data_IF_787781233426
#
_entry.id   IF_787781233426
#
_cell.length_a   1.000
_cell.length_b   1.000
_cell.length_c   1.000
_cell.angle_alpha   90.00
_cell.angle_beta   90.00
_cell.angle_gamma   90.00
#
_symmetry.space_group_name_H-M   'P 1'
#
loop_
_entity.id
_entity.type
_entity.pdbx_description
1 polymer ?
#
# COMPACT_ATOMS: atom_id res chain seq x y z
N UNK A 1 -12.09 5.14 16.11
CA UNK A 1 -12.64 4.84 14.72
C UNK A 1 -11.68 5.20 13.76
N UNK A 2 -10.64 5.48 14.08
CA UNK A 2 -9.61 6.47 13.29
C UNK A 2 -8.93 5.06 12.13
N UNK A 3 -8.78 4.24 12.97
CA UNK A 3 -8.09 3.13 12.33
C UNK A 3 -8.81 2.66 10.77
N UNK A 4 -10.02 2.11 11.51
CA UNK A 4 -11.05 1.95 10.52
C UNK A 4 -10.83 2.67 9.28
N UNK A 5 -11.32 4.10 9.38
CA UNK A 5 -11.57 4.88 8.52
C UNK A 5 -9.88 4.89 7.58
N UNK A 6 -8.96 4.98 8.69
CA UNK A 6 -7.60 4.52 7.72
C UNK A 6 -7.41 3.73 6.87
N UNK A 7 -7.88 2.27 7.12
CA UNK A 7 -8.09 0.94 6.66
C UNK A 7 -9.17 1.11 5.40
N UNK A 8 -10.02 1.87 5.23
CA UNK A 8 -10.82 2.28 4.17
C UNK A 8 -10.31 3.21 3.11
N UNK A 9 -9.70 4.08 3.59
CA UNK A 9 -8.50 5.06 2.81
C UNK A 9 -7.76 4.37 2.39
N UNK A 10 -7.03 3.58 2.56
CA UNK A 10 -5.47 2.83 2.38
C UNK A 10 -6.76 1.82 0.85
N UNK A 11 -7.57 1.31 0.85
CA UNK A 11 -8.51 0.54 0.27
C UNK A 11 -8.75 1.16 -1.12
N UNK A 12 -9.26 2.22 -0.89
CA UNK A 12 -9.70 3.55 -1.92
C UNK A 12 -8.32 3.61 -2.54
N UNK A 13 -7.17 4.09 -1.57
CA UNK A 13 -5.77 4.72 -3.02
C UNK A 13 -4.99 3.15 -3.18
N UNK A 14 -5.45 2.10 -2.94
CA UNK A 14 -4.98 1.08 -3.48
C UNK A 14 -5.15 0.06 -4.11
N UNK A 15 -6.48 0.49 -4.42
CA UNK A 15 -7.52 -0.56 -5.06
C UNK A 15 -7.34 -1.79 -4.35
N UNK A 16 -7.59 -2.50 -2.99
CA UNK A 16 -7.21 -3.51 -2.85
C UNK A 16 -8.73 -4.31 -2.95
N UNK A 17 -8.50 -5.93 -3.32
CA UNK A 17 -9.85 -6.62 -2.86
C UNK A 17 -10.13 -6.86 -1.84
N UNK A 18 -11.33 -7.12 -1.69
CA UNK A 18 -12.36 -7.68 -0.31
C UNK A 18 -11.08 -8.54 0.56
N UNK A 19 -10.81 -9.20 0.04
CA UNK A 19 -9.37 -10.13 0.75
C UNK A 19 -8.64 -10.16 1.70
N UNK A 20 -7.99 -8.79 0.33
CA UNK A 20 -6.89 -7.62 0.67
C UNK A 20 -7.33 -7.03 2.15
N UNK A 21 -8.75 -6.10 1.74
CA UNK A 21 -9.05 -5.55 3.08
C UNK A 21 -9.41 -6.38 4.15
N UNK A 22 -9.96 -7.83 3.88
CA UNK A 22 -10.42 -8.68 5.02
C UNK A 22 -8.87 -8.97 5.78
N UNK A 23 -8.01 -8.98 5.34
CA UNK A 23 -6.35 -9.65 5.66
C UNK A 23 -6.18 -8.46 7.07
N UNK A 24 -5.83 -6.74 5.92
CA UNK A 24 -5.85 -6.00 7.29
C UNK A 24 -6.78 -5.97 8.07
N UNK A 25 -7.74 -5.69 8.16
CA UNK A 25 -8.53 -5.57 8.98
C UNK A 25 -8.57 -6.70 9.93
N UNK A 26 -8.56 -7.88 10.07
CA UNK A 26 -7.56 -8.84 10.93
C UNK A 26 -6.22 -8.50 11.77
N UNK A 27 -5.49 -7.81 10.88
CA UNK A 27 -4.43 -7.43 11.31
C UNK A 27 -4.48 -6.42 12.40
N UNK A 28 -5.56 -5.40 11.76
CA UNK A 28 -5.60 -4.58 12.83
C UNK A 28 -6.11 -4.69 14.06
N UNK A 29 -7.24 -5.84 14.02
CA UNK A 29 -7.74 -6.44 15.30
C UNK A 29 -6.61 -7.51 16.18
N UNK A 30 -5.58 -7.78 15.80
CA UNK A 30 -4.87 -8.53 16.52
C UNK A 30 -4.17 -7.71 17.16
N UNK A 31 -3.55 -6.49 16.31
CA UNK A 31 -2.74 -5.58 16.81
C UNK A 31 -3.54 -4.76 18.27
N UNK A 32 -4.96 -4.57 17.83
CA UNK A 32 -5.65 -3.71 18.84
C UNK A 32 -5.18 -4.82 20.60
N UNK A 33 -5.61 -6.61 20.11
CA UNK A 33 -5.50 -7.33 21.09
C UNK A 33 -4.57 -7.24 21.88
N UNK A 34 -3.20 -7.62 20.74
CA UNK A 34 -1.74 -7.22 21.60
C UNK A 34 -1.39 -6.37 22.40
N UNK A 35 -1.92 -4.94 21.90
CA UNK A 35 -1.62 -3.86 22.71
C UNK A 35 -2.79 -4.31 23.98
N UNK A 36 -3.54 -4.47 24.47
CA UNK A 36 -4.49 -4.95 25.11
C UNK A 36 -3.95 -5.95 26.57
N UNK A 37 -2.96 -6.61 25.62
CA UNK A 37 -2.47 -8.25 26.51
C UNK A 37 -1.49 -7.08 26.87
N UNK A 38 -0.73 -6.86 26.43
CA UNK A 38 0.86 -5.89 26.53
C UNK A 38 0.34 -4.76 27.50
N UNK A 39 -0.33 -3.83 28.14
CA UNK A 39 -0.74 -3.03 29.00
C UNK A 39 -1.74 -4.33 30.02
N UNK A 40 -1.89 -5.23 29.56
CA UNK A 40 -2.13 -6.49 31.26
C UNK A 40 -1.42 -6.98 31.84
N UNK A 41 -0.11 -7.47 30.70
CA UNK A 41 0.69 -7.84 31.64
C UNK A 41 2.25 -6.93 32.31
N UNK A 42 2.97 -7.55 33.28
CA UNK A 42 4.13 -7.00 33.69
C UNK A 42 5.14 -7.86 33.14
N UNK A 43 5.36 -8.90 32.84
CA UNK A 43 6.21 -10.25 32.28
C UNK A 43 6.98 -9.41 31.55
N UNK A 44 8.21 -9.59 31.72
CA UNK A 44 9.19 -8.96 30.08
C UNK A 44 9.04 -10.37 29.46
N UNK A 45 9.17 -11.30 29.34
CA UNK A 45 8.71 -12.62 28.49
C UNK A 45 7.81 -12.50 27.55
N UNK A 46 6.67 -12.23 28.19
CA UNK A 46 5.36 -12.14 27.56
C UNK A 46 5.52 -10.97 26.59
N UNK A 47 5.34 -9.83 27.61
CA UNK A 47 5.97 -8.71 26.73
C UNK A 47 6.32 -8.26 25.88
N UNK A 48 7.71 -9.19 25.37
CA UNK A 48 8.91 -9.63 23.94
C UNK A 48 8.50 -10.58 22.89
N UNK A 49 7.03 -11.51 23.69
CA UNK A 49 6.67 -12.48 22.49
C UNK A 49 5.84 -11.20 21.70
N UNK A 50 4.53 -10.30 22.84
CA UNK A 50 3.67 -9.72 22.06
C UNK A 50 4.25 -8.70 21.28
N UNK A 51 5.62 -8.21 21.28
CA UNK A 51 6.13 -7.44 20.35
C UNK A 51 6.55 -7.34 18.88
N UNK A 52 7.13 -8.97 19.04
CA UNK A 52 7.37 -10.00 18.45
C UNK A 52 6.57 -10.44 17.11
N UNK A 53 5.00 -10.94 17.86
CA UNK A 53 4.03 -10.70 17.12
C UNK A 53 3.77 -9.45 16.26
N UNK A 54 3.97 -8.42 17.01
CA UNK A 54 3.31 -7.20 16.70
C UNK A 54 4.09 -6.60 15.20
N UNK A 55 5.25 -7.40 15.45
CA UNK A 55 6.36 -6.89 14.45
C UNK A 55 5.71 -7.54 12.90
N UNK A 56 5.40 -9.34 13.18
CA UNK A 56 5.37 -9.77 12.24
C UNK A 56 4.21 -9.90 11.35
N UNK A 57 2.48 -8.90 12.26
CA UNK A 57 1.92 -8.54 11.71
C UNK A 57 2.39 -6.90 10.77
N UNK A 58 3.23 -6.12 11.20
CA UNK A 58 3.92 -4.98 10.65
C UNK A 58 4.43 -5.29 9.16
N UNK A 59 5.05 -6.27 9.58
CA UNK A 59 6.17 -6.93 8.47
C UNK A 59 4.66 -7.65 7.20
N UNK A 60 3.91 -7.73 7.31
CA UNK A 60 2.73 -8.35 6.45
C UNK A 60 2.29 -7.06 5.80
N UNK A 61 2.12 -6.42 6.70
CA UNK A 61 1.05 -5.16 6.00
C UNK A 61 2.00 -4.48 5.29
N UNK A 62 3.43 -4.05 5.58
CA UNK A 62 4.41 -3.49 4.67
C UNK A 62 4.31 -4.25 3.30
N UNK A 63 4.70 -5.86 3.12
CA UNK A 63 4.37 -6.62 2.34
C UNK A 63 3.70 -6.32 0.91
N UNK A 64 2.26 -5.90 1.47
CA UNK A 64 1.34 -5.48 1.13
C UNK A 64 1.55 -4.31 0.48
N UNK A 65 1.79 -3.56 0.96
CA UNK A 65 1.94 -1.77 0.79
C UNK A 65 3.15 -1.77 -0.17
N UNK A 66 3.87 -2.63 -0.25
CA UNK A 66 5.39 -2.35 -1.05
C UNK A 66 4.93 -2.99 -2.38
N UNK A 67 4.33 -4.50 -2.07
CA UNK A 67 3.35 -4.88 -3.84
C UNK A 67 2.48 -4.00 -4.33
N UNK A 68 1.99 -3.47 -3.89
CA UNK A 68 1.00 -2.06 -4.41
C UNK A 68 1.93 -1.22 -5.03
N UNK A 69 3.07 -0.61 -4.11
CA UNK A 69 4.01 0.49 -4.64
C UNK A 69 4.39 0.35 -6.49
N UNK A 70 5.39 -1.20 -5.88
CA UNK A 70 5.68 -1.88 -7.16
C UNK A 70 4.74 -1.62 -8.29
N UNK A 71 3.64 -2.43 -8.52
CA UNK A 71 2.37 -2.36 -9.37
C UNK A 71 2.69 -1.00 -9.98
N UNK A 72 1.99 -0.08 -8.81
CA UNK A 72 1.67 1.47 -9.35
C UNK A 72 3.22 2.03 -9.92
N UNK A 73 4.08 1.87 -9.61
CA UNK A 73 5.57 2.20 -10.40
C UNK A 73 5.31 1.79 -11.46
N UNK A 74 4.97 0.67 -11.90
CA UNK A 74 5.21 -0.09 -13.04
C UNK A 74 4.22 0.59 -14.13
N UNK A 75 2.97 1.02 -13.61
CA UNK A 75 2.16 1.77 -14.06
C UNK A 75 2.36 3.36 -14.73
N UNK A 76 3.01 3.69 -13.37
CA UNK A 76 3.90 4.98 -14.00
C UNK A 76 4.35 5.23 -15.09
N UNK A 77 5.67 4.04 -14.80
CA UNK A 77 6.34 3.93 -16.41
C UNK A 77 6.14 3.58 -17.59
N UNK A 78 4.54 2.57 -17.46
CA UNK A 78 4.11 2.55 -18.88
C UNK A 78 3.47 3.62 -19.29
N UNK A 79 2.44 5.03 -18.30
CA UNK A 79 2.08 5.48 -18.89
C UNK A 79 2.92 7.04 -19.20
N UNK A 80 4.13 6.97 -18.96
CA UNK A 80 5.35 7.86 -19.01
C UNK A 80 6.13 7.54 -20.08
N UNK A 81 6.15 6.18 -20.61
CA UNK A 81 6.53 5.60 -21.85
C UNK A 81 5.15 6.32 -23.03
N UNK A 82 3.96 6.03 -22.96
CA UNK A 82 2.85 6.36 -23.68
C UNK A 82 3.17 7.75 -24.10
N UNK A 83 3.28 8.63 -22.96
CA UNK A 83 3.19 10.12 -22.91
C UNK A 83 4.67 10.68 -23.69
N UNK A 84 5.56 10.39 -23.65
CA UNK A 84 6.20 10.65 -24.88
C UNK A 84 6.82 9.96 -26.13
N UNK A 85 6.03 8.83 -26.39
CA UNK A 85 5.38 8.25 -27.43
C UNK A 85 4.26 9.40 -28.37
N UNK A 86 3.15 9.88 -27.67
CA UNK A 86 2.18 10.76 -28.28
C UNK A 86 2.98 12.27 -28.39
N UNK A 87 3.27 12.67 -27.49
CA UNK A 87 4.29 14.02 -27.55
C UNK A 87 5.11 14.15 -28.80
N UNK A 88 5.73 13.27 -29.33
CA UNK A 88 6.99 12.40 -30.32
C UNK A 88 6.21 12.96 -31.66
N UNK A 89 4.87 12.11 -31.95
CA UNK A 89 4.09 12.19 -32.93
C UNK A 89 3.15 13.74 -33.38
N UNK A 90 3.05 14.06 -32.18
CA UNK A 90 2.56 15.96 -32.13
C UNK A 90 3.34 16.55 -32.97
N UNK A 91 4.98 16.33 -32.36
CA UNK A 91 6.23 16.53 -32.95
C UNK A 91 6.17 16.83 -34.18
N UNK A 92 6.12 15.57 -34.50
CA UNK A 92 6.14 15.30 -36.35
C UNK A 92 5.12 15.48 -36.64
N UNK A 93 3.67 15.70 -36.34
CA UNK A 93 2.34 16.54 -36.80
C UNK A 93 3.07 17.89 -37.77
N UNK A 94 3.33 18.22 -35.99
CA UNK A 94 3.51 20.10 -36.39
C UNK A 94 5.31 20.21 -37.03
N UNK A 95 5.91 19.34 -37.54
CA UNK A 95 7.29 19.69 -38.21
C UNK A 95 6.79 19.50 -39.58
N UNK A 96 5.63 18.44 -40.06
CA UNK A 96 5.06 18.36 -41.04
C UNK A 96 4.23 19.54 -41.61
N UNK A 97 3.71 19.82 -41.00
CA UNK A 97 2.52 20.91 -41.15
C UNK A 97 3.45 22.27 -41.44
N UNK A 98 4.63 22.41 -40.73
CA UNK A 98 5.51 23.38 -40.98
C UNK A 98 6.84 23.55 -42.18
N UNK A 99 6.49 22.29 -42.50
CA UNK A 99 7.43 22.29 -43.70
C UNK A 99 6.26 21.58 -45.37
N UNK A 100 5.28 22.35 -45.16
CA UNK A 100 4.25 22.31 -46.12
C UNK A 100 3.79 23.89 -46.11
#
# INVERSE_FOLDING_TARGET
MERLQELIRLRDLLNLSLDELSQLVAAEAARAEIRREFAETEDADTRRELLDQALDHIANQLKLVRGRKKELERLERELTARQRRVRSRLREIDTEDAAA
#
